data_IF_836597071093
#
_entry.id   IF_836597071093
#
_cell.length_a   1.000
_cell.length_b   1.000
_cell.length_c   1.000
_cell.angle_alpha   90.00
_cell.angle_beta   90.00
_cell.angle_gamma   90.00
#
_symmetry.space_group_name_H-M   'P 1'
#
loop_
_entity.id
_entity.type
_entity.pdbx_description
1 polymer ?
#
# COMPACT_ATOMS: atom_id res chain seq x y z
N UNK A 1 -7.50 32.96 -7.98
CA UNK A 1 -6.83 31.77 -7.32
C UNK A 1 -7.52 30.57 -7.82
N UNK A 2 -7.18 29.97 -8.40
CA UNK A 2 -7.75 28.23 -8.74
C UNK A 2 -7.74 27.48 -7.43
N UNK A 3 -8.59 27.09 -6.31
CA UNK A 3 -8.64 26.12 -5.97
C UNK A 3 -8.88 24.72 -7.09
N UNK A 4 -7.56 24.44 -6.95
CA UNK A 4 -7.49 22.78 -7.99
C UNK A 4 -7.97 22.06 -6.61
N UNK A 5 -9.28 21.53 -6.53
CA UNK A 5 -10.61 20.43 -5.63
C UNK A 5 -9.50 19.42 -6.52
N UNK A 6 -7.92 18.93 -6.48
CA UNK A 6 -7.39 17.92 -6.19
C UNK A 6 -8.59 17.15 -5.59
N UNK A 7 -9.46 16.47 -5.94
CA UNK A 7 -10.02 14.80 -5.38
C UNK A 7 -9.01 13.77 -5.26
N UNK A 8 -8.50 14.13 -4.38
CA UNK A 8 -7.28 13.26 -4.02
C UNK A 8 -7.68 11.84 -3.66
N UNK A 9 -7.93 11.06 -4.57
CA UNK A 9 -8.12 9.74 -5.14
C UNK A 9 -8.17 9.01 -3.72
N UNK A 10 -9.20 8.55 -3.02
CA UNK A 10 -8.61 8.00 -1.39
C UNK A 10 -7.95 7.25 -1.24
N UNK A 11 -6.71 6.73 -0.97
CA UNK A 11 -5.67 5.80 -0.85
C UNK A 11 -6.22 4.87 0.31
N UNK A 12 -7.43 3.76 0.12
CA UNK A 12 -7.25 3.05 0.86
C UNK A 12 -6.35 1.79 1.14
N UNK A 13 -5.89 1.50 2.44
CA UNK A 13 -5.00 0.24 2.85
C UNK A 13 -5.45 -0.68 3.13
N UNK A 14 -5.17 -1.62 2.54
CA UNK A 14 -5.20 -2.88 3.51
C UNK A 14 -4.01 -3.94 3.65
N UNK A 15 -4.39 -5.15 4.25
CA UNK A 15 -3.07 -6.04 4.83
C UNK A 15 -3.23 -7.01 3.43
N UNK A 16 -1.85 -7.31 3.14
CA UNK A 16 -1.71 -8.26 2.29
C UNK A 16 -1.87 -9.20 2.19
N UNK A 17 -2.23 -10.04 1.45
CA UNK A 17 -3.21 -11.91 2.23
C UNK A 17 -1.78 -12.61 1.53
N UNK A 18 -1.15 -12.37 0.49
CA UNK A 18 -0.08 -13.34 0.12
C UNK A 18 1.38 -12.94 0.93
N UNK A 19 1.95 -11.54 1.63
CA UNK A 19 3.01 -11.34 2.68
C UNK A 19 3.49 -12.32 3.71
N UNK A 20 4.27 -12.68 3.68
CA UNK A 20 4.41 -13.56 4.87
C UNK A 20 5.56 -13.02 5.63
N UNK A 21 5.86 -12.91 6.95
CA UNK A 21 6.91 -12.60 7.62
C UNK A 21 6.96 -11.00 8.03
N UNK A 22 8.47 -10.65 8.46
CA UNK A 22 8.16 -9.34 9.09
C UNK A 22 8.57 -7.94 7.81
N UNK A 23 7.97 -6.90 7.64
CA UNK A 23 8.12 -6.02 6.46
C UNK A 23 9.41 -4.61 6.83
N UNK A 24 10.52 -5.16 7.26
CA UNK A 24 11.87 -4.70 8.01
C UNK A 24 12.26 -3.32 6.67
N UNK A 25 12.49 -3.96 5.75
CA UNK A 25 13.31 -3.18 4.60
C UNK A 25 12.98 -3.12 3.15
N UNK A 26 12.01 -4.25 2.84
CA UNK A 26 11.94 -3.76 1.38
C UNK A 26 10.19 -3.80 1.13
N UNK A 27 10.27 -2.29 0.81
CA UNK A 27 8.76 -2.32 0.56
C UNK A 27 8.97 -2.38 -1.08
N UNK A 28 9.69 -3.07 -1.68
CA UNK A 28 9.63 -2.97 -3.21
C UNK A 28 9.36 -4.70 -3.36
N UNK A 29 9.71 -5.37 -2.47
CA UNK A 29 8.93 -6.75 -2.55
C UNK A 29 7.56 -6.79 -1.80
N UNK A 30 7.27 -6.15 -0.76
CA UNK A 30 5.71 -5.73 -0.84
C UNK A 30 4.87 -5.30 -1.70
N UNK A 31 5.20 -3.73 -2.55
CA UNK A 31 4.40 -3.46 -3.40
C UNK A 31 4.26 -4.97 -4.75
N UNK A 32 5.18 -5.27 -4.74
CA UNK A 32 5.27 -6.45 -6.13
C UNK A 32 4.05 -7.25 -5.63
N UNK A 33 4.15 -8.31 -4.49
CA UNK A 33 3.48 -9.08 -3.99
C UNK A 33 1.87 -8.22 -3.94
N UNK A 34 1.80 -7.01 -3.59
CA UNK A 34 0.55 -6.41 -3.34
C UNK A 34 -0.07 -5.92 -5.16
N UNK A 35 0.24 -5.51 -5.59
CA UNK A 35 0.59 -5.60 -7.55
C UNK A 35 0.16 -7.03 -8.11
N UNK A 36 0.67 -7.97 -7.70
CA UNK A 36 0.61 -9.43 -7.98
C UNK A 36 -0.97 -9.78 -7.42
N UNK A 37 -2.10 -8.99 -6.30
CA UNK A 37 -2.87 -9.15 -5.15
C UNK A 37 -4.00 -8.01 -5.97
N UNK A 38 -3.52 -7.57 -6.79
CA UNK A 38 -4.53 -6.71 -7.80
C UNK A 38 -4.38 -5.24 -6.96
N UNK A 39 -3.42 -4.73 -6.32
CA UNK A 39 -3.31 -3.33 -5.91
C UNK A 39 -2.65 -2.74 -6.44
N UNK A 40 -2.40 -1.21 -6.49
CA UNK A 40 -1.63 -0.26 -6.87
C UNK A 40 -0.30 0.17 -6.34
N UNK A 41 -0.31 -0.47 -5.42
CA UNK A 41 0.81 -0.55 -4.19
C UNK A 41 1.32 -1.35 -3.13
N UNK A 42 2.50 -0.61 -2.49
CA UNK A 42 1.90 -1.45 -1.13
C UNK A 42 3.17 -0.96 -0.19
N UNK A 43 3.47 -0.71 1.01
CA UNK A 43 4.38 -0.28 2.17
C UNK A 43 4.28 -1.44 3.29
N UNK A 44 5.50 -1.56 3.67
CA UNK A 44 5.50 -1.72 5.36
C UNK A 44 5.07 -0.92 5.86
N UNK A 45 4.17 -1.13 7.07
CA UNK A 45 3.05 0.18 7.82
C UNK A 45 3.04 -0.39 9.06
N UNK A 46 2.97 0.32 10.16
CA UNK A 46 2.61 -0.36 11.58
C UNK A 46 3.48 -0.90 12.91
N UNK A 47 3.56 -1.06 14.04
CA UNK A 47 4.17 -1.37 14.49
C UNK A 47 4.66 -2.72 15.00
N UNK A 48 3.85 -3.39 13.95
CA UNK A 48 4.04 -4.95 13.73
C UNK A 48 4.92 -5.25 11.95
N UNK A 49 5.30 -3.98 11.68
CA UNK A 49 5.53 -4.18 10.31
C UNK A 49 5.01 -4.70 9.58
N UNK A 50 3.86 -4.82 9.34
CA UNK A 50 3.04 -5.45 8.14
C UNK A 50 3.07 -5.08 7.06
N UNK A 51 2.86 -5.81 5.63
CA UNK A 51 2.93 -5.39 4.45
C UNK A 51 1.59 -4.46 3.99
N UNK A 52 1.72 -3.49 4.12
CA UNK A 52 -0.27 -2.93 3.66
C UNK A 52 0.14 -2.51 2.04
N UNK A 53 -0.95 -2.98 1.42
CA UNK A 53 -1.45 -2.99 0.52
C UNK A 53 -2.35 -1.34 0.11
N UNK A 54 -1.68 -0.44 -1.23
CA UNK A 54 -2.76 0.92 -1.41
C UNK A 54 -2.96 0.30 -2.79
N UNK A 55 -5.04 0.65 -2.60
CA UNK A 55 -5.13 0.63 -3.89
C UNK A 55 -6.31 2.51 -4.03
N UNK A 56 -6.84 2.85 -5.12
CA UNK A 56 -7.45 3.83 -4.73
C UNK A 56 -9.01 3.59 -4.44
N UNK A 57 -10.01 4.14 -3.70
CA UNK A 57 -10.96 4.33 -3.25
C UNK A 57 -11.51 5.49 -3.12
#
# INVERSE_FOLDING_TARGET
>A
MLELNLAHARMCKTKSTQYKGICIKDSVNCATICQSEGFSGGECSGWKRDCMCSMTC
#
